data_IF_007426238148
#
_entry.id   IF_007426238148
#
_cell.length_a   1.000
_cell.length_b   1.000
_cell.length_c   1.000
_cell.angle_alpha   90.00
_cell.angle_beta   90.00
_cell.angle_gamma   90.00
#
_symmetry.space_group_name_H-M   'P 1'
#
loop_
_entity.id
_entity.type
_entity.pdbx_description
1 polymer ?
#
# COMPACT_ATOMS: atom_id res chain seq x y z
N UNK A 1 -62.41 -18.44 -10.01
CA UNK A 1 -61.26 -18.08 -10.18
C UNK A 1 -60.29 -18.14 -9.09
N UNK A 2 -59.39 -18.57 -9.12
CA UNK A 2 -58.43 -19.06 -8.16
C UNK A 2 -57.21 -18.51 -8.01
N UNK A 3 -57.31 -17.53 -6.84
CA UNK A 3 -56.16 -16.92 -6.30
C UNK A 3 -54.94 -17.61 -5.56
N UNK A 4 -53.81 -18.10 -6.97
CA UNK A 4 -52.75 -19.09 -6.47
C UNK A 4 -51.47 -17.49 -5.49
N UNK A 5 -51.40 -17.67 -4.15
CA UNK A 5 -50.63 -16.85 -3.40
C UNK A 5 -49.74 -17.94 -3.51
N UNK A 6 -48.53 -16.88 -3.87
CA UNK A 6 -47.00 -17.47 -4.02
C UNK A 6 -46.32 -16.70 -2.90
N UNK A 7 -46.15 -17.84 -1.76
CA UNK A 7 -45.48 -17.50 -0.89
C UNK A 7 -44.21 -17.33 -1.35
N UNK A 8 -43.53 -16.17 -1.11
CA UNK A 8 -42.04 -15.80 -1.62
C UNK A 8 -41.03 -16.19 0.24
N UNK A 9 -40.72 -17.34 -0.30
CA UNK A 9 -39.43 -17.30 1.14
C UNK A 9 -38.68 -16.99 0.92
N UNK A 10 -38.37 -15.92 1.34
CA UNK A 10 -36.73 -14.97 1.82
C UNK A 10 -35.85 -15.99 2.23
N UNK A 11 -34.71 -16.54 1.61
CA UNK A 11 -33.52 -17.19 2.23
C UNK A 11 -32.94 -15.88 2.59
N UNK A 12 -32.99 -16.14 4.19
CA UNK A 12 -31.49 -15.51 4.77
C UNK A 12 -30.59 -16.09 4.29
N UNK A 13 -29.66 -15.97 3.37
CA UNK A 13 -28.51 -16.04 3.27
C UNK A 13 -27.43 -15.71 4.31
N UNK A 14 -27.38 -15.89 5.66
CA UNK A 14 -25.99 -15.35 6.38
C UNK A 14 -25.24 -15.59 6.21
N UNK A 15 -24.56 -14.28 5.57
CA UNK A 15 -23.22 -13.98 4.86
C UNK A 15 -22.32 -14.70 6.22
N UNK A 16 -21.52 -15.77 6.09
CA UNK A 16 -20.63 -15.56 7.70
C UNK A 16 -19.39 -15.22 7.01
N UNK A 17 -19.09 -13.72 7.73
CA UNK A 17 -17.30 -12.95 7.22
C UNK A 17 -16.77 -13.92 8.27
N UNK A 18 -15.62 -14.88 7.65
CA UNK A 18 -14.42 -15.06 8.44
C UNK A 18 -13.99 -14.02 8.42
N UNK A 19 -13.33 -13.37 9.44
CA UNK A 19 -12.83 -12.25 9.65
C UNK A 19 -11.21 -12.81 9.86
N UNK A 20 -10.41 -12.45 8.62
CA UNK A 20 -9.10 -12.84 8.50
C UNK A 20 -8.27 -11.65 9.60
N UNK A 21 -7.41 -12.67 10.62
CA UNK A 21 -6.73 -12.01 11.55
C UNK A 21 -5.25 -11.44 10.75
N UNK A 22 -4.48 -9.90 10.86
CA UNK A 22 -4.07 -9.42 10.20
C UNK A 22 -2.48 -10.26 10.48
N UNK A 23 -2.09 -11.25 11.28
CA UNK A 23 -1.00 -11.68 11.99
C UNK A 23 -0.76 -12.60 10.95
N UNK A 24 -1.85 -13.73 10.16
CA UNK A 24 -1.79 -14.55 9.15
C UNK A 24 -1.60 -14.25 7.87
N UNK A 25 -1.09 -12.84 7.73
CA UNK A 25 -1.05 -12.58 5.89
C UNK A 25 0.34 -12.22 5.92
N UNK A 26 1.18 -12.19 4.99
CA UNK A 26 2.86 -11.90 4.85
C UNK A 26 3.02 -10.60 5.17
N UNK A 27 3.45 -10.66 6.35
CA UNK A 27 4.37 -9.11 6.41
C UNK A 27 5.67 -8.84 6.35
N UNK A 28 6.12 -7.70 6.14
CA UNK A 28 7.43 -6.99 5.78
C UNK A 28 7.43 -5.19 6.76
N UNK A 29 8.63 -5.61 6.91
CA UNK A 29 9.23 -4.35 8.31
C UNK A 29 10.02 -3.56 6.94
N UNK A 30 9.20 -2.43 7.33
CA UNK A 30 9.63 -1.07 6.95
C UNK A 30 11.01 -0.83 6.99
N UNK A 31 11.91 -0.22 6.48
CA UNK A 31 13.02 0.43 6.93
C UNK A 31 13.15 1.51 6.72
N UNK A 32 12.37 2.45 5.83
CA UNK A 32 12.21 3.41 5.53
C UNK A 32 11.44 4.46 4.69
N UNK A 33 10.90 5.67 5.29
CA UNK A 33 10.02 6.20 4.11
C UNK A 33 10.77 7.23 3.11
N UNK A 34 10.36 7.80 2.12
CA UNK A 34 10.85 8.92 0.98
C UNK A 34 9.64 9.59 0.62
N UNK A 35 9.87 10.68 0.15
CA UNK A 35 8.84 11.35 -0.27
C UNK A 35 9.78 11.71 -2.05
N UNK A 36 8.86 11.17 -3.17
CA UNK A 36 9.41 12.31 -4.64
C UNK A 36 9.36 13.91 -4.71
N UNK A 37 10.27 14.37 -4.66
CA UNK A 37 10.28 15.64 -4.65
C UNK A 37 10.70 15.67 -5.90
N UNK A 38 9.80 16.72 -7.20
CA UNK A 38 9.95 17.11 -8.14
C UNK A 38 10.73 18.12 -8.28
N UNK A 39 11.70 18.09 -9.28
CA UNK A 39 12.57 19.65 -9.64
C UNK A 39 12.48 20.42 -10.52
N UNK A 40 12.88 21.57 -10.49
CA UNK A 40 12.76 22.42 -11.60
C UNK A 40 13.57 22.12 -12.73
N UNK A 41 13.07 22.82 -13.97
CA UNK A 41 13.63 21.95 -15.02
C UNK A 41 14.87 22.20 -15.31
N UNK A 42 16.09 21.72 -15.61
CA UNK A 42 17.85 22.04 -15.92
C UNK A 42 18.56 21.44 -14.61
N UNK A 43 17.67 21.48 -13.64
CA UNK A 43 18.53 21.06 -12.30
C UNK A 43 19.26 19.71 -12.39
N UNK A 44 20.50 20.37 -12.39
CA UNK A 44 22.03 19.35 -12.42
C UNK A 44 22.38 18.38 -10.92
N UNK A 45 22.44 17.61 -10.77
CA UNK A 45 23.34 16.17 -10.22
C UNK A 45 25.19 16.87 -10.08
N UNK A 46 25.65 16.38 -8.84
CA UNK A 46 26.96 16.69 -8.74
C UNK A 46 27.81 16.39 -10.16
N UNK A 47 27.72 15.80 -10.34
CA UNK A 47 28.39 15.34 -11.63
C UNK A 47 27.91 15.70 -13.36
N UNK A 48 26.88 16.74 -12.88
CA UNK A 48 26.58 17.64 -13.94
C UNK A 48 25.52 17.13 -14.64
N UNK A 49 24.85 15.85 -14.81
CA UNK A 49 23.27 15.35 -15.07
C UNK A 49 22.40 16.13 -14.76
N UNK A 50 21.28 16.15 -16.09
CA UNK A 50 20.15 16.80 -15.47
C UNK A 50 19.47 15.57 -14.82
N UNK A 51 18.66 15.88 -13.76
CA UNK A 51 17.91 15.09 -12.75
C UNK A 51 16.03 16.16 -12.48
N UNK A 52 15.81 15.23 -12.63
CA UNK A 52 13.96 15.39 -12.37
C UNK A 52 13.66 15.82 -11.17
N UNK A 53 13.96 14.51 -10.13
CA UNK A 53 13.23 14.45 -9.06
C UNK A 53 14.67 13.83 -7.68
N UNK A 54 14.19 13.74 -6.76
CA UNK A 54 14.94 13.10 -5.70
C UNK A 54 13.68 12.02 -4.49
N UNK A 55 14.55 11.62 -3.95
CA UNK A 55 13.86 10.98 -2.93
C UNK A 55 14.42 11.42 -1.44
N UNK A 56 13.35 12.11 -1.00
CA UNK A 56 14.02 12.90 0.32
C UNK A 56 13.58 11.93 1.42
N UNK A 57 14.15 11.27 2.27
CA UNK A 57 13.67 10.64 3.60
C UNK A 57 12.61 11.47 4.28
N UNK A 58 11.46 10.58 4.66
CA UNK A 58 10.56 11.46 5.16
C UNK A 58 10.02 10.66 6.72
N UNK A 59 8.86 11.37 7.64
CA UNK A 59 8.20 10.44 8.52
C UNK A 59 6.84 10.69 8.12
N UNK A 60 6.27 9.29 8.35
CA UNK A 60 4.75 8.84 8.21
C UNK A 60 3.82 8.99 9.47
N UNK A 61 2.84 9.88 9.72
CA UNK A 61 1.86 10.34 10.93
C UNK A 61 1.47 8.49 11.12
N UNK A 62 2.10 8.06 12.51
CA UNK A 62 0.97 7.19 13.48
C UNK A 62 -0.50 6.53 12.55
N UNK A 63 -0.22 5.74 12.33
CA UNK A 63 -1.95 5.30 11.76
C UNK A 63 -1.71 3.67 11.13
N UNK A 64 -3.27 3.39 10.92
CA UNK A 64 -3.20 2.18 10.27
C UNK A 64 -3.74 2.82 8.79
N UNK A 65 -3.31 2.14 7.43
CA UNK A 65 -3.45 2.77 6.31
C UNK A 65 -3.66 1.81 5.01
N UNK A 66 -5.12 1.75 4.77
CA UNK A 66 -4.80 1.10 3.32
C UNK A 66 -4.31 1.54 2.09
N UNK A 67 -3.34 1.04 1.94
CA UNK A 67 -2.42 0.93 0.80
C UNK A 67 -2.46 0.48 -0.54
N UNK A 68 -2.00 0.72 -2.29
CA UNK A 68 -1.72 -0.06 -2.82
C UNK A 68 -0.65 0.51 -3.28
N UNK A 69 0.20 -0.62 -2.99
CA UNK A 69 1.88 -0.78 -3.89
C UNK A 69 1.85 -1.02 -5.34
N UNK A 70 3.08 -0.58 -5.67
CA UNK A 70 3.55 -1.01 -6.76
C UNK A 70 5.25 -0.75 -6.90
N UNK A 71 6.21 -1.45 -8.24
CA UNK A 71 7.42 -1.35 -8.25
C UNK A 71 7.82 0.14 -8.65
N UNK A 72 8.82 0.53 -8.02
CA UNK A 72 9.17 1.79 -7.99
C UNK A 72 10.36 2.23 -8.95
N UNK A 73 11.13 3.16 -8.29
CA UNK A 73 13.05 2.96 -9.00
C UNK A 73 13.41 1.64 -7.69
N UNK A 74 15.09 1.04 -8.66
CA UNK A 74 15.65 0.70 -7.75
C UNK A 74 14.49 -0.64 -6.30
N UNK A 75 15.20 -0.12 -5.13
CA UNK A 75 14.61 -0.93 -4.11
C UNK A 75 13.50 -0.51 -3.41
N UNK A 76 12.83 0.42 -3.85
CA UNK A 76 11.28 0.93 -3.56
C UNK A 76 10.36 0.91 -4.38
N UNK A 77 9.21 1.08 -2.89
CA UNK A 77 7.94 0.85 -3.54
C UNK A 77 7.34 1.72 -3.60
N UNK A 78 6.08 2.64 -4.60
CA UNK A 78 5.34 3.18 -4.44
C UNK A 78 4.10 2.95 -3.68
N UNK A 79 4.02 3.82 -3.04
CA UNK A 79 2.62 3.91 -2.18
C UNK A 79 1.70 4.78 -3.48
N UNK A 80 0.90 3.62 -4.22
CA UNK A 80 0.03 4.35 -5.58
C UNK A 80 -0.80 6.14 -5.52
N UNK A 81 -0.37 6.83 -6.15
CA UNK A 81 -1.52 7.87 -6.38
C UNK A 81 -0.96 9.00 -5.10
N UNK A 82 0.13 8.52 -4.50
CA UNK A 82 0.81 9.27 -3.36
C UNK A 82 2.02 9.78 -3.88
N UNK A 83 2.93 10.21 -3.06
CA UNK A 83 4.43 11.04 -3.22
C UNK A 83 5.43 9.68 -2.47
N UNK A 84 4.33 9.89 -2.01
CA UNK A 84 5.32 8.29 -0.72
C UNK A 84 6.11 7.05 -1.35
N UNK A 85 6.97 6.73 -0.87
CA UNK A 85 8.06 5.59 -1.45
C UNK A 85 8.26 4.86 -0.09
N UNK A 86 8.09 3.73 0.04
CA UNK A 86 8.79 2.65 1.29
C UNK A 86 10.10 1.89 0.49
N UNK A 87 10.76 1.54 1.55
CA UNK A 87 12.30 1.03 1.64
C UNK A 87 11.98 -0.15 2.74
N UNK A 88 11.98 -1.19 2.50
CA UNK A 88 11.72 -2.54 3.56
C UNK A 88 12.81 -3.05 4.01
N UNK A 89 12.97 -3.43 4.88
CA UNK A 89 13.83 -4.49 5.40
C UNK A 89 14.05 -5.76 4.97
N UNK A 90 14.28 -6.19 4.09
CA UNK A 90 14.26 -7.53 3.02
C UNK A 90 13.58 -7.45 1.82
N UNK A 91 13.17 -8.72 1.28
CA UNK A 91 13.13 -8.88 0.00
C UNK A 91 11.24 -8.97 -0.23
N UNK A 92 10.32 -7.67 -0.60
CA UNK A 92 9.23 -8.11 -0.51
C UNK A 92 8.62 -8.49 -1.65
N UNK A 93 9.19 -8.75 -2.50
CA UNK A 93 8.80 -9.29 -4.23
C UNK A 93 8.15 -8.28 -4.80
N UNK A 94 7.89 -8.99 -6.49
CA UNK A 94 6.95 -8.09 -7.16
C UNK A 94 5.46 -7.36 -6.66
N UNK A 95 5.43 -6.18 -6.59
CA UNK A 95 4.35 -5.44 -6.23
C UNK A 95 3.64 -5.30 -7.53
N UNK A 96 4.25 -5.37 -8.95
CA UNK A 96 3.71 -5.14 -10.03
C UNK A 96 2.97 -3.84 -10.25
N UNK A 97 1.56 -3.55 -10.85
CA UNK A 97 1.03 -2.85 -11.16
C UNK A 97 -0.34 -2.56 -10.34
N UNK A 98 -0.31 -3.35 -9.02
CA UNK A 98 -0.43 -2.94 -7.94
C UNK A 98 -0.73 -3.82 -6.94
N UNK A 99 -0.48 -3.53 -5.78
CA UNK A 99 -0.94 -4.76 -4.55
C UNK A 99 -1.21 -4.18 -3.58
N UNK A 100 -2.98 -4.36 -2.85
CA UNK A 100 -3.52 -3.84 -2.17
C UNK A 100 -3.01 -4.66 -0.38
N UNK A 101 -2.58 -4.02 0.30
CA UNK A 101 -1.97 -3.62 1.64
C UNK A 101 -2.10 -3.45 2.40
N UNK A 102 -1.99 -3.52 4.05
CA UNK A 102 -2.47 -2.43 4.92
C UNK A 102 -0.70 -2.30 5.55
N UNK A 103 -0.76 -1.08 5.72
CA UNK A 103 0.20 -0.55 6.25
C UNK A 103 0.12 -0.31 7.87
N UNK A 104 0.78 -0.72 8.64
CA UNK A 104 0.64 -0.28 10.39
C UNK A 104 2.02 0.33 10.54
N UNK A 105 1.76 2.13 11.18
CA UNK A 105 3.07 3.14 11.11
C UNK A 105 2.68 2.86 12.86
N UNK A 106 3.76 2.53 13.73
CA UNK A 106 3.79 2.61 15.22
C UNK A 106 5.40 3.61 15.24
N UNK A 107 5.53 3.85 16.54
CA UNK A 107 6.31 4.85 17.17
C UNK A 107 7.63 4.03 17.17
N UNK A 108 8.05 2.92 16.79
CA UNK A 108 9.13 2.37 16.86
C UNK A 108 9.13 1.32 15.42
N UNK A 109 8.52 1.05 14.88
CA UNK A 109 8.28 0.11 13.88
C UNK A 109 7.19 0.08 12.68
N UNK A 110 7.36 0.22 11.25
CA UNK A 110 6.09 0.00 10.80
C UNK A 110 5.99 -1.38 9.93
N UNK A 111 5.07 -1.50 9.38
CA UNK A 111 5.16 -2.99 8.92
C UNK A 111 4.07 -2.75 7.76
N UNK A 112 3.79 -3.41 6.73
CA UNK A 112 2.91 -3.75 5.66
C UNK A 112 2.67 -5.25 5.45
N UNK A 113 1.37 -5.36 5.67
CA UNK A 113 0.92 -7.09 5.27
C UNK A 113 0.08 -6.72 4.07
N UNK A 114 0.57 -7.89 3.39
CA UNK A 114 0.09 -7.78 2.00
C UNK A 114 -1.42 -8.56 2.25
N UNK A 115 -2.60 -8.42 1.18
CA UNK A 115 -4.05 -8.65 1.35
C UNK A 115 -3.85 -9.68 0.01
#
# INVERSE_FOLDING_TARGET
MKKTIIFLTFAIISTISFGQNLDDLDSYTVDEFYKKVELDYGTLDEDGNEIEYVYVKTKVDKGDYKIDLTDGDGDLYEVKDTNLFIKFNGYFGYAGYSKECIMKVEYYKSTVYKL
#
